data_IF_002299956086
#
_entry.id   IF_002299956086
#
_cell.length_a   1.000
_cell.length_b   1.000
_cell.length_c   1.000
_cell.angle_alpha   90.00
_cell.angle_beta   90.00
_cell.angle_gamma   90.00
#
_symmetry.space_group_name_H-M   'P 1'
#
loop_
_entity.id
_entity.type
_entity.pdbx_description
1 polymer ?
#
# COMPACT_ATOMS: atom_id res chain seq x y z
N UNK A 1 -9.54 3.85 -5.14
CA UNK A 1 -9.11 3.91 -4.13
C UNK A 1 -9.16 5.19 -3.56
N UNK A 2 -9.38 5.71 -2.16
CA UNK A 2 -9.86 6.96 -1.53
C UNK A 2 -9.15 7.85 -1.21
N UNK A 3 -8.90 8.76 -1.06
CA UNK A 3 -7.64 9.47 -0.59
C UNK A 3 -8.45 10.22 0.63
N UNK A 4 -9.55 10.47 0.46
CA UNK A 4 -10.50 11.38 1.67
C UNK A 4 -10.50 10.67 2.60
N UNK A 5 -11.31 9.25 2.31
CA UNK A 5 -11.78 8.09 3.14
C UNK A 5 -10.42 7.86 4.09
N UNK A 6 -9.19 7.56 3.53
CA UNK A 6 -7.95 7.36 4.32
C UNK A 6 -7.19 8.32 5.24
N UNK A 7 -7.32 9.60 5.10
CA UNK A 7 -7.44 10.43 5.49
C UNK A 7 -7.92 10.81 6.40
N UNK A 8 -9.29 10.87 6.60
CA UNK A 8 -9.99 11.29 7.64
C UNK A 8 -9.89 10.06 8.60
N UNK A 9 -9.71 8.69 8.10
CA UNK A 9 -9.16 8.01 8.89
C UNK A 9 -8.49 8.13 9.88
N UNK A 10 -7.41 8.55 9.34
CA UNK A 10 -5.68 8.70 9.91
C UNK A 10 -6.35 9.90 10.85
N UNK A 11 -6.55 11.30 10.55
CA UNK A 11 -6.98 11.95 11.04
C UNK A 11 -7.68 11.88 12.33
N UNK A 12 -8.61 11.23 12.50
CA UNK A 12 -9.64 10.86 13.60
C UNK A 12 -8.63 9.75 14.37
N UNK A 13 -7.88 9.05 14.20
CA UNK A 13 -7.05 8.35 15.11
C UNK A 13 -5.89 9.16 15.68
N UNK A 14 -5.07 9.97 14.95
CA UNK A 14 -3.98 11.28 15.46
C UNK A 14 -4.81 12.29 15.89
N UNK A 15 -6.01 12.87 15.78
CA UNK A 15 -6.22 14.14 15.98
C UNK A 15 -7.47 13.99 16.86
N UNK A 16 -8.09 13.27 17.88
CA UNK A 16 -8.71 13.51 18.76
C UNK A 16 -7.98 13.64 20.29
N UNK A 17 -8.30 13.99 21.30
CA UNK A 17 -8.20 14.22 22.83
C UNK A 17 -7.77 12.61 23.08
N UNK A 18 -9.03 11.89 22.46
CA UNK A 18 -8.60 10.15 22.92
C UNK A 18 -7.85 9.16 22.57
N UNK A 19 -6.46 9.54 21.55
CA UNK A 19 -5.72 9.94 20.68
C UNK A 19 -4.90 8.40 21.43
N UNK A 20 -4.86 8.25 22.61
CA UNK A 20 -4.19 7.36 23.55
C UNK A 20 -4.83 5.80 24.00
N UNK A 21 -5.96 6.39 23.86
CA UNK A 21 -7.08 5.30 24.18
C UNK A 21 -7.61 4.62 22.71
N UNK A 22 -7.31 5.40 21.72
CA UNK A 22 -7.67 4.88 20.48
C UNK A 22 -6.45 3.56 19.94
N UNK A 23 -4.77 4.44 19.98
CA UNK A 23 -3.95 3.79 19.83
C UNK A 23 -3.61 2.51 20.52
N UNK A 24 -4.41 2.16 21.72
CA UNK A 24 -4.63 1.04 22.72
C UNK A 24 -5.54 -0.16 22.11
N UNK A 25 -6.14 0.11 20.41
CA UNK A 25 -7.05 -1.06 20.35
C UNK A 25 -6.03 -1.24 19.18
N UNK A 26 -6.10 -2.73 19.39
CA UNK A 26 -5.18 -3.34 18.00
C UNK A 26 -5.69 -3.12 16.87
N UNK A 27 -7.05 -3.19 16.34
CA UNK A 27 -8.02 -2.71 15.22
C UNK A 27 -7.49 -1.82 14.74
N UNK A 28 -7.70 -0.70 15.67
CA UNK A 28 -7.49 0.63 14.69
C UNK A 28 -5.78 1.02 14.74
N UNK A 29 -5.22 0.08 15.40
CA UNK A 29 -3.57 0.47 14.06
C UNK A 29 -3.69 -0.46 13.42
N UNK A 30 -3.72 -1.62 13.37
CA UNK A 30 -3.69 -2.05 11.86
C UNK A 30 -4.59 -1.27 10.62
N UNK A 31 -6.13 -0.53 11.10
CA UNK A 31 -6.69 0.14 10.51
C UNK A 31 -6.03 1.29 10.11
N UNK A 32 -5.26 1.92 10.86
CA UNK A 32 -4.54 3.03 10.58
C UNK A 32 -3.18 2.84 9.84
N UNK A 33 -2.95 1.87 9.80
CA UNK A 33 -1.55 1.21 8.77
C UNK A 33 -2.08 0.90 7.46
N UNK A 34 -3.45 0.28 7.68
CA UNK A 34 -4.25 -0.23 6.41
C UNK A 34 -4.08 1.31 5.09
N UNK A 35 -4.81 2.35 6.39
CA UNK A 35 -5.23 3.57 5.81
C UNK A 35 -3.68 4.37 4.88
N UNK A 36 -2.84 4.68 6.01
CA UNK A 36 -1.38 4.99 5.18
C UNK A 36 -0.60 4.35 4.13
N UNK A 37 -0.98 3.13 3.76
CA UNK A 37 -0.86 2.05 2.69
C UNK A 37 -1.51 3.09 1.34
N UNK A 38 -2.84 2.96 1.75
CA UNK A 38 -4.11 2.96 0.44
C UNK A 38 -3.97 4.94 0.18
N UNK A 39 -3.42 5.46 1.25
CA UNK A 39 -2.99 6.71 0.85
C UNK A 39 -1.65 6.97 -0.09
N UNK A 40 -0.69 6.09 0.31
CA UNK A 40 0.52 6.07 -0.81
C UNK A 40 0.34 5.32 -2.06
N UNK A 41 -0.31 4.62 -2.24
CA UNK A 41 -0.93 3.91 -3.19
C UNK A 41 -1.64 4.93 -3.97
N UNK A 42 -3.02 5.78 -3.40
CA UNK A 42 -4.02 6.94 -4.34
C UNK A 42 -3.04 7.96 -4.64
N UNK A 43 -1.85 8.54 -3.85
CA UNK A 43 -0.97 9.10 -4.15
C UNK A 43 0.00 8.76 -5.52
N UNK A 44 0.35 7.62 -5.80
CA UNK A 44 1.18 7.45 -6.66
C UNK A 44 0.20 7.03 -8.06
N UNK A 45 -1.01 6.94 -7.78
CA UNK A 45 -2.49 6.58 -8.48
C UNK A 45 -2.43 7.92 -9.28
N UNK A 46 -2.35 9.18 -8.94
CA UNK A 46 -3.04 10.33 -8.88
C UNK A 46 -1.47 10.82 -9.70
N UNK A 47 -0.14 10.92 -9.12
CA UNK A 47 1.31 11.21 -9.89
C UNK A 47 1.34 10.16 -10.78
N UNK A 48 0.79 9.03 -11.27
CA UNK A 48 0.98 8.37 -12.69
C UNK A 48 0.11 9.13 -13.95
N UNK A 49 -0.35 10.34 -13.88
CA UNK A 49 -1.04 11.09 -15.04
C UNK A 49 0.24 12.06 -15.26
N UNK A 50 1.29 12.17 -14.91
CA UNK A 50 2.10 13.35 -14.76
C UNK A 50 4.10 12.32 -15.04
N UNK A 51 3.98 11.86 -14.31
CA UNK A 51 4.86 10.86 -14.21
C UNK A 51 5.03 9.58 -15.26
N UNK A 52 3.97 8.86 -15.52
CA UNK A 52 4.34 8.16 -16.42
C UNK A 52 5.19 8.30 -18.34
N UNK A 53 5.59 7.64 -18.72
CA UNK A 53 7.25 7.51 -19.57
C UNK A 53 6.46 8.88 -21.27
N UNK A 54 7.23 9.58 -20.97
CA UNK A 54 7.07 10.41 -22.76
C UNK A 54 7.26 9.12 -23.46
N UNK A 55 6.11 9.23 -24.56
CA UNK A 55 6.02 9.04 -25.73
C UNK A 55 5.16 7.36 -26.13
N UNK A 56 5.13 7.45 -24.90
CA UNK A 56 3.91 6.24 -24.85
C UNK A 56 2.58 5.93 -24.51
N UNK A 57 1.67 6.68 -24.26
CA UNK A 57 0.27 6.96 -24.06
C UNK A 57 -0.24 8.11 -24.80
N UNK A 58 0.27 9.31 -23.82
CA UNK A 58 -0.55 10.74 -24.32
C UNK A 58 0.63 11.69 -24.21
N UNK A 59 0.56 12.79 -25.04
CA UNK A 59 1.77 14.01 -25.36
C UNK A 59 1.45 14.75 -23.96
N UNK A 60 0.95 14.60 -23.19
CA UNK A 60 1.31 15.21 -21.98
C UNK A 60 2.36 14.47 -20.26
N UNK A 61 2.09 13.36 -20.75
CA UNK A 61 3.56 12.09 -20.38
C UNK A 61 5.17 13.32 -19.89
N UNK A 62 5.22 13.49 -18.73
CA UNK A 62 6.38 14.26 -18.49
C UNK A 62 8.01 13.09 -17.87
N UNK A 63 7.21 11.62 -17.37
CA UNK A 63 8.02 10.81 -16.53
C UNK A 63 8.96 10.37 -17.62
N UNK A 64 9.12 9.05 -17.29
CA UNK A 64 10.18 8.07 -17.97
C UNK A 64 10.80 6.48 -17.47
N UNK A 65 11.18 5.53 -17.83
CA UNK A 65 11.36 4.74 -17.18
C UNK A 65 11.23 4.50 -15.77
N UNK A 66 12.67 5.23 -15.16
CA UNK A 66 12.80 5.64 -13.43
C UNK A 66 11.40 5.80 -12.99
N UNK A 67 10.68 7.36 -13.50
CA UNK A 67 9.52 7.69 -12.30
C UNK A 67 8.17 6.39 -12.83
N UNK A 68 8.28 5.07 -13.94
CA UNK A 68 7.62 4.26 -14.15
C UNK A 68 7.86 3.43 -13.58
N UNK A 69 9.12 2.48 -12.93
CA UNK A 69 9.76 2.13 -11.87
C UNK A 69 9.11 2.09 -10.92
N UNK A 70 9.12 3.34 -10.17
CA UNK A 70 9.14 3.69 -8.98
C UNK A 70 6.87 3.68 -8.77
N UNK A 71 6.40 4.28 -10.09
CA UNK A 71 5.06 3.98 -9.77
C UNK A 71 4.54 2.53 -9.80
N UNK A 72 4.98 1.45 -10.48
CA UNK A 72 5.16 0.34 -10.31
C UNK A 72 5.62 -0.41 -9.24
N UNK A 73 6.76 0.27 -8.54
CA UNK A 73 7.19 0.21 -6.76
C UNK A 73 5.98 0.23 -6.02
N UNK A 74 5.20 1.81 -6.29
CA UNK A 74 4.30 1.99 -5.33
C UNK A 74 2.58 1.15 -5.22
N UNK A 75 2.71 0.88 -6.89
CA UNK A 75 1.70 0.11 -7.35
C UNK A 75 1.89 -1.53 -6.40
N UNK A 76 3.19 -2.14 -6.46
CA UNK A 76 2.87 -3.41 -6.07
C UNK A 76 2.43 -3.44 -4.65
N UNK A 77 3.41 -1.95 -3.87
CA UNK A 77 2.89 -2.25 -2.39
C UNK A 77 0.98 -1.74 -1.87
N UNK A 78 0.41 -1.90 -2.99
CA UNK A 78 -1.16 -2.21 -2.94
C UNK A 78 -1.33 -3.55 -2.29
N UNK A 79 -0.66 -4.79 -2.62
CA UNK A 79 -1.32 -5.83 -2.04
C UNK A 79 -0.71 -5.67 -0.62
N UNK A 80 0.08 -5.21 0.19
CA UNK A 80 0.13 -4.81 1.42
C UNK A 80 -1.58 -4.09 2.03
N UNK A 81 -2.10 -3.68 1.63
CA UNK A 81 -3.66 -3.26 2.17
C UNK A 81 -4.27 -4.39 2.29
N UNK A 82 -4.17 -5.43 0.94
CA UNK A 82 -5.08 -6.94 1.07
C UNK A 82 -4.48 -8.07 2.30
N UNK A 83 -3.24 -7.70 2.68
CA UNK A 83 -2.12 -8.83 3.68
C UNK A 83 -2.84 -8.00 5.21
N UNK A 84 -3.09 -6.17 5.54
CA UNK A 84 -3.54 -5.32 6.21
C UNK A 84 -4.91 -6.41 6.26
N UNK A 85 -6.05 -6.40 5.58
CA UNK A 85 -7.17 -6.93 5.43
C UNK A 85 -7.59 -8.24 5.76
N UNK A 86 -6.60 -9.18 5.63
CA UNK A 86 -6.07 -10.68 6.56
C UNK A 86 -5.95 -10.52 7.62
N UNK A 87 -4.89 -9.98 8.37
CA UNK A 87 -4.31 -10.01 9.38
C UNK A 87 -5.64 -8.95 10.25
N UNK A 88 -6.90 -7.88 9.75
CA UNK A 88 -8.14 -7.73 10.91
C UNK A 88 -8.92 -9.00 10.37
N UNK A 89 -9.02 -9.73 9.76
CA UNK A 89 -9.88 -11.15 9.74
C UNK A 89 -9.15 -11.83 10.93
N UNK A 90 -8.21 -11.80 11.13
CA UNK A 90 -7.29 -12.89 11.31
C UNK A 90 -7.25 -12.34 13.14
N UNK A 91 -7.28 -10.64 13.77
CA UNK A 91 -7.66 -10.32 14.76
C UNK A 91 -8.86 -10.66 15.04
N UNK A 92 -10.33 -10.17 14.61
CA UNK A 92 -11.29 -10.53 14.54
C UNK A 92 -11.94 -12.04 15.16
N UNK A 93 -10.96 -13.11 14.27
CA UNK A 93 -11.37 -14.32 14.36
C UNK A 93 -10.81 -14.89 15.94
N UNK A 94 -9.86 -14.59 16.10
CA UNK A 94 -8.88 -14.71 17.51
C UNK A 94 -9.18 -14.25 18.66
N UNK A 95 -9.87 -12.75 18.45
CA UNK A 95 -10.18 -12.39 19.38
C UNK A 95 -11.34 -12.50 19.90
N UNK A 96 -12.65 -12.65 18.80
CA UNK A 96 -13.90 -13.43 19.22
C UNK A 96 -14.16 -15.12 19.39
N UNK A 97 -13.36 -15.60 18.46
CA UNK A 97 -13.82 -16.91 18.36
C UNK A 97 -12.70 -17.72 19.81
N UNK A 98 -11.84 -17.07 20.09
CA UNK A 98 -10.65 -17.43 20.92
C UNK A 98 -10.45 -17.09 22.20
N UNK A 99 -11.13 -15.39 22.45
CA UNK A 99 -11.08 -15.03 23.45
C UNK A 99 -9.78 -14.25 24.06
N UNK A 100 -8.77 -14.37 22.72
CA UNK A 100 -7.42 -13.47 22.51
C UNK A 100 -7.06 -12.33 23.25
N UNK A 101 -6.55 -12.01 24.34
CA UNK A 101 -6.41 -11.08 25.18
C UNK A 101 -5.63 -10.19 24.69
N UNK A 102 -6.10 -8.63 24.49
CA UNK A 102 -4.90 -7.54 23.86
C UNK A 102 -3.73 -7.29 23.66
N UNK A 103 -3.35 -7.81 25.14
CA UNK A 103 -1.56 -7.81 25.45
C UNK A 103 -1.23 -8.87 24.44
N UNK A 104 -1.69 -10.02 24.82
CA UNK A 104 -1.01 -11.11 23.70
C UNK A 104 -1.02 -10.88 22.07
N UNK A 105 -2.38 -9.69 21.83
CA UNK A 105 -1.85 -9.27 20.34
C UNK A 105 -0.29 -8.00 19.97
N UNK A 106 0.13 -8.02 20.72
CA UNK A 106 1.28 -6.74 20.85
C UNK A 106 2.29 -7.24 20.47
N UNK A 107 2.89 -8.30 20.88
CA UNK A 107 4.04 -8.94 19.74
C UNK A 107 3.79 -9.15 18.47
N UNK A 108 2.59 -10.26 18.34
CA UNK A 108 2.11 -10.69 16.88
C UNK A 108 1.82 -9.65 15.97
N UNK A 109 1.67 -8.60 16.71
CA UNK A 109 1.19 -7.12 15.57
C UNK A 109 2.51 -6.71 14.76
N UNK A 110 3.09 -6.75 16.22
CA UNK A 110 4.50 -6.16 15.78
C UNK A 110 5.03 -6.51 14.21
N UNK A 111 4.77 -8.18 14.75
CA UNK A 111 5.78 -9.22 13.69
C UNK A 111 4.76 -8.86 12.24
N UNK A 112 3.79 -9.10 12.50
CA UNK A 112 2.56 -8.48 11.32
C UNK A 112 3.05 -7.82 10.95
N UNK A 113 3.54 -6.30 11.17
CA UNK A 113 3.49 -5.27 10.43
C UNK A 113 4.93 -5.44 9.74
N UNK A 114 5.92 -5.65 10.20
CA UNK A 114 7.27 -5.57 9.94
C UNK A 114 7.33 -6.45 8.52
N UNK A 115 6.68 -7.80 8.91
CA UNK A 115 6.25 -9.05 7.34
C UNK A 115 5.86 -8.36 6.48
N UNK A 116 4.27 -7.34 6.38
CA UNK A 116 4.05 -6.96 5.15
C UNK A 116 4.73 -5.79 4.80
N UNK A 117 5.00 -4.94 5.53
CA UNK A 117 5.67 -3.57 5.19
C UNK A 117 6.94 -4.13 4.24
N UNK A 118 8.01 -4.62 5.52
CA UNK A 118 9.13 -5.18 4.83
C UNK A 118 9.05 -6.14 3.62
N UNK A 119 8.18 -6.95 3.81
CA UNK A 119 8.31 -8.15 2.74
C UNK A 119 7.65 -7.76 1.67
N UNK A 120 6.36 -6.65 1.19
CA UNK A 120 5.98 -6.35 0.05
C UNK A 120 6.85 -5.34 -0.52
N UNK A 121 7.66 -4.61 0.47
CA UNK A 121 8.87 -3.67 -0.02
C UNK A 121 10.01 -4.40 -0.64
N UNK A 122 10.38 -5.02 -0.28
CA UNK A 122 11.45 -6.13 -0.68
C UNK A 122 10.83 -6.68 -2.28
N UNK A 123 9.97 -7.49 -2.02
CA UNK A 123 9.40 -7.85 -2.96
C UNK A 123 9.23 -6.58 -4.40
N UNK A 124 8.86 -5.35 -3.99
CA UNK A 124 8.61 -4.64 -4.61
C UNK A 124 10.23 -3.63 -5.32
N UNK A 125 11.37 -4.23 -4.16
CA UNK A 125 12.78 -4.10 -4.68
C UNK A 125 12.88 -4.69 -5.39
N UNK A 126 12.68 -5.94 -5.36
CA UNK A 126 13.42 -7.23 -6.20
C UNK A 126 13.05 -6.50 -7.96
N UNK A 127 11.48 -5.86 -7.82
CA UNK A 127 11.00 -5.47 -9.16
C UNK A 127 11.77 -4.73 -9.68
N UNK A 128 12.18 -3.53 -9.10
CA UNK A 128 12.67 -2.61 -9.69
C UNK A 128 13.91 -3.08 -10.10
N UNK A 129 14.48 -3.66 -9.06
CA UNK A 129 15.98 -4.19 -9.78
C UNK A 129 16.21 -4.79 -11.04
N UNK A 130 15.22 -5.96 -11.03
CA UNK A 130 14.83 -7.02 -12.15
C UNK A 130 14.08 -6.30 -13.28
N UNK A 131 13.95 -5.12 -13.35
CA UNK A 131 13.07 -3.86 -13.98
C UNK A 131 12.21 -4.93 -15.21
N UNK A 132 11.27 -5.17 -14.25
CA UNK A 132 10.02 -5.76 -14.36
C UNK A 132 8.96 -4.96 -14.48
N UNK A 133 9.27 -3.75 -13.98
CA UNK A 133 8.08 -2.48 -13.89
C UNK A 133 8.33 -1.56 -15.09
N UNK A 134 6.96 -1.82 -16.36
CA UNK A 134 7.38 -1.27 -17.61
C UNK A 134 5.95 -0.63 -17.90
N UNK A 135 5.61 0.30 -18.84
CA UNK A 135 4.77 1.12 -19.08
C UNK A 135 3.70 -0.22 -19.73
N UNK A 136 2.30 -0.30 -19.09
CA UNK A 136 0.97 -1.24 -19.66
C UNK A 136 0.02 0.24 -20.24
N UNK A 137 0.43 -0.16 -21.58
CA UNK A 137 -0.47 0.62 -22.42
C UNK A 137 -2.11 0.90 -22.55
N UNK A 138 -2.24 -0.35 -22.25
CA UNK A 138 -4.01 -0.56 -22.15
C UNK A 138 -4.74 0.22 -20.83
N UNK A 139 -3.65 0.69 -19.95
CA UNK A 139 -4.41 0.95 -18.32
C UNK A 139 -3.35 2.26 -18.06
N UNK A 140 -2.73 2.61 -18.91
CA UNK A 140 -1.77 4.10 -18.89
C UNK A 140 -1.44 4.25 -17.28
N UNK A 141 -0.78 2.55 -16.61
CA UNK A 141 -0.23 2.56 -15.41
C UNK A 141 1.06 2.05 -15.90
N UNK A 142 1.75 2.17 -14.81
CA UNK A 142 3.59 1.09 -14.77
C UNK A 142 3.04 -0.11 -13.74
N UNK A 143 3.17 -1.33 -14.37
CA UNK A 143 3.13 -2.24 -14.22
C UNK A 143 4.00 -3.61 -14.33
N UNK A 144 4.60 -4.91 -13.43
CA UNK A 144 4.76 -6.04 -14.33
C UNK A 144 4.87 -6.49 -15.39
N UNK A 145 5.20 -5.76 -16.88
CA UNK A 145 4.87 -5.65 -18.51
C UNK A 145 5.71 -6.20 -18.78
N UNK A 146 6.42 -7.07 -20.66
CA UNK A 146 7.13 -7.06 -20.93
C UNK A 146 7.59 -5.46 -21.50
N UNK A 147 8.61 -5.41 -21.88
CA UNK A 147 9.65 -4.41 -22.59
C UNK A 147 10.17 -4.90 -24.10
N UNK A 148 9.69 -4.66 -25.38
CA UNK A 148 9.00 -3.64 -25.42
C UNK A 148 7.81 -3.70 -25.59
N UNK A 149 6.35 -2.86 -25.47
CA UNK A 149 5.30 -2.97 -25.25
C UNK A 149 4.89 -4.11 -26.57
N UNK A 150 3.65 -4.75 -26.74
CA UNK A 150 3.53 -5.73 -27.85
C UNK A 150 4.11 -6.88 -28.24
N UNK A 151 5.24 -7.43 -27.51
CA UNK A 151 6.20 -8.36 -27.49
C UNK A 151 5.25 -9.38 -26.72
#
# INVERSE_FOLDING_TARGET
MSVLGSLLIVLHVLGGTKRRRQLQKPHLRILMAMSLNDLTVSMSAVLNFAMYPAGYTWDAALGNMASCRMLGFCAQMSHATGAYNALLCLYYWRTICRGMPAKAWWQFECSAHVIIVVGFAIVGAVGVWMEIYNPFLESTTCWIAPLPPHC
#
